data_IF_403762592617
#
_entry.id   IF_403762592617
#
_cell.length_a   1.000
_cell.length_b   1.000
_cell.length_c   1.000
_cell.angle_alpha   90.00
_cell.angle_beta   90.00
_cell.angle_gamma   90.00
#
_symmetry.space_group_name_H-M   'P 1'
#
loop_
_entity.id
_entity.type
_entity.pdbx_description
1 polymer ?
#
# COMPACT_ATOMS: atom_id res chain seq x y z
N UNK A 1 -26.20 -7.85 5.73
CA UNK A 1 -25.98 -8.07 7.23
C UNK A 1 -26.53 -6.86 8.50
N UNK A 2 -25.47 -5.52 8.30
CA UNK A 2 -26.32 -4.43 8.82
C UNK A 2 -27.86 -4.50 8.96
N UNK A 3 -28.51 -4.31 7.96
CA UNK A 3 -30.47 -4.07 8.09
C UNK A 3 -30.30 -4.90 8.77
N UNK A 4 -29.89 -6.34 8.98
CA UNK A 4 -30.96 -7.43 10.17
C UNK A 4 -30.37 -7.49 11.29
N UNK A 5 -29.52 -6.28 12.09
CA UNK A 5 -28.96 -6.64 13.18
C UNK A 5 -29.11 -4.91 13.38
N UNK A 6 -29.85 -3.75 12.84
CA UNK A 6 -29.73 -2.90 13.12
C UNK A 6 -29.10 -1.98 13.69
N UNK A 7 -27.94 -2.02 12.57
CA UNK A 7 -26.49 -1.35 13.00
C UNK A 7 -26.28 -0.50 11.23
N UNK A 8 -25.72 0.70 11.93
CA UNK A 8 -25.52 1.88 11.06
C UNK A 8 -24.03 1.09 10.32
N UNK A 9 -23.87 1.81 8.88
CA UNK A 9 -23.36 1.32 7.96
C UNK A 9 -22.07 2.87 7.89
N UNK A 10 -20.67 2.31 8.04
CA UNK A 10 -20.24 3.83 7.73
C UNK A 10 -18.78 2.92 6.70
N UNK A 11 -18.65 3.33 5.32
CA UNK A 11 -17.78 3.21 4.86
C UNK A 11 -16.61 4.16 4.78
N UNK A 12 -15.19 3.78 4.69
CA UNK A 12 -14.15 4.00 4.93
C UNK A 12 -13.10 4.02 3.71
N UNK A 13 -12.85 5.03 2.81
CA UNK A 13 -12.03 5.39 2.22
C UNK A 13 -10.56 5.38 2.86
N UNK A 14 -9.63 5.15 3.38
CA UNK A 14 -8.45 4.74 3.61
C UNK A 14 -7.25 6.06 3.03
N UNK A 15 -7.77 6.12 1.66
CA UNK A 15 -6.92 6.94 1.15
C UNK A 15 -7.03 8.23 1.72
N UNK A 16 -8.34 8.61 2.00
CA UNK A 16 -8.94 9.86 2.39
C UNK A 16 -8.15 10.73 3.36
N UNK A 17 -7.79 9.78 4.59
CA UNK A 17 -7.10 9.78 5.71
C UNK A 17 -5.70 10.18 5.26
N UNK A 18 -5.49 11.49 5.80
CA UNK A 18 -4.30 11.58 5.73
C UNK A 18 -3.12 11.33 6.91
N UNK A 19 -3.84 11.21 8.34
CA UNK A 19 -2.88 11.11 9.47
C UNK A 19 -3.81 9.76 9.87
N UNK A 20 -2.90 9.09 10.92
CA UNK A 20 -3.24 7.73 11.86
C UNK A 20 -4.10 8.35 12.82
N UNK A 21 -4.07 9.62 13.00
CA UNK A 21 -5.04 10.65 14.49
C UNK A 21 -6.79 10.91 13.67
N UNK A 22 -6.64 11.15 12.61
CA UNK A 22 -8.10 10.98 12.05
C UNK A 22 -8.87 9.70 12.00
N UNK A 23 -8.07 8.64 12.17
CA UNK A 23 -8.84 7.46 11.80
C UNK A 23 -8.91 6.92 13.59
N UNK A 24 -8.19 7.39 14.51
CA UNK A 24 -8.26 7.32 16.19
C UNK A 24 -9.24 8.17 16.44
N UNK A 25 -9.52 9.52 15.82
CA UNK A 25 -10.93 10.31 16.05
C UNK A 25 -11.96 9.54 15.63
N UNK A 26 -11.86 9.10 14.22
CA UNK A 26 -12.89 8.47 13.66
C UNK A 26 -13.47 7.35 14.28
N UNK A 27 -12.77 6.46 14.79
CA UNK A 27 -13.06 5.70 15.51
C UNK A 27 -14.03 5.61 17.03
N UNK A 28 -13.16 7.17 17.48
CA UNK A 28 -13.60 7.11 18.98
C UNK A 28 -14.70 8.11 18.51
N UNK A 29 -15.56 8.73 17.72
CA UNK A 29 -17.00 9.26 17.35
C UNK A 29 -17.89 8.36 16.83
N UNK A 30 -17.54 7.20 16.92
CA UNK A 30 -18.49 6.25 15.96
C UNK A 30 -19.26 5.80 17.44
N UNK A 31 -20.82 5.73 16.94
CA UNK A 31 -21.68 5.34 17.63
C UNK A 31 -22.10 4.06 17.98
N UNK A 32 -22.62 3.87 19.06
CA UNK A 32 -23.21 2.73 19.65
C UNK A 32 -23.51 1.60 18.58
N UNK A 33 -23.60 0.68 18.27
CA UNK A 33 -24.47 -0.08 16.92
C UNK A 33 -23.81 0.45 15.56
N UNK A 34 -23.09 0.18 15.24
CA UNK A 34 -22.33 0.56 13.77
C UNK A 34 -21.14 0.08 13.72
N UNK A 35 -21.15 -0.27 12.42
CA UNK A 35 -20.04 -1.10 11.61
C UNK A 35 -19.33 -0.18 10.64
N UNK A 36 -18.03 -0.25 10.80
CA UNK A 36 -17.56 0.81 10.18
C UNK A 36 -16.62 -0.19 9.12
N UNK A 37 -16.63 0.31 7.93
CA UNK A 37 -16.02 -0.73 6.69
C UNK A 37 -15.35 -0.13 6.33
N UNK A 38 -13.98 -1.45 6.22
CA UNK A 38 -12.28 -1.27 5.73
C UNK A 38 -12.45 -2.26 4.19
N UNK A 39 -12.77 -1.11 3.09
CA UNK A 39 -12.95 -1.90 1.58
C UNK A 39 -11.19 -2.15 1.35
N UNK A 40 -10.46 -2.85 0.17
CA UNK A 40 -9.85 -2.85 -0.56
C UNK A 40 -8.53 -2.62 0.54
N UNK A 41 -7.77 -3.35 1.49
CA UNK A 41 -6.62 -2.97 1.96
C UNK A 41 -5.70 -3.85 2.09
N UNK A 42 -5.56 -4.64 0.41
CA UNK A 42 -4.96 -5.40 -0.38
C UNK A 42 -5.00 -5.36 -1.52
N UNK A 43 -4.74 -3.64 -1.72
CA UNK A 43 -4.04 -3.55 -3.23
C UNK A 43 -2.90 -3.32 -3.75
N UNK A 44 -2.68 -4.84 -3.91
CA UNK A 44 -1.09 -5.46 -4.07
C UNK A 44 -0.71 -4.47 -4.74
N UNK A 45 0.96 -4.28 -4.37
CA UNK A 45 2.13 -3.25 -4.78
C UNK A 45 1.78 -3.94 -5.99
N UNK A 46 2.28 -3.28 -6.73
CA UNK A 46 3.22 -4.25 -8.22
C UNK A 46 4.17 -3.93 -7.92
N UNK A 47 4.61 -4.98 -7.40
CA UNK A 47 5.85 -5.77 -6.94
C UNK A 47 7.01 -6.00 -8.21
N UNK A 48 6.19 -6.47 -9.40
CA UNK A 48 6.35 -6.88 -10.55
C UNK A 48 6.99 -5.81 -11.10
N UNK A 49 6.62 -4.85 -11.51
CA UNK A 49 7.47 -3.29 -11.84
C UNK A 49 8.34 -2.70 -11.24
N UNK A 50 8.45 -2.95 -9.78
CA UNK A 50 9.69 -2.53 -8.79
C UNK A 50 11.02 -3.49 -9.01
N UNK A 51 10.69 -4.63 -9.14
CA UNK A 51 11.94 -5.62 -9.26
C UNK A 51 12.39 -5.81 -11.18
N UNK A 52 11.56 -5.47 -12.17
CA UNK A 52 12.04 -5.04 -13.21
C UNK A 52 12.46 -3.58 -13.27
N UNK A 53 12.64 -2.91 -12.71
CA UNK A 53 13.27 -1.55 -12.50
C UNK A 53 14.39 -2.00 -11.71
N UNK A 54 14.36 -2.40 -10.80
CA UNK A 54 15.85 -2.78 -9.93
C UNK A 54 16.44 -4.13 -10.89
N UNK A 55 16.50 -4.78 -11.60
CA UNK A 55 17.23 -5.98 -12.68
C UNK A 55 18.01 -4.71 -13.43
N UNK A 56 17.06 -4.02 -14.16
CA UNK A 56 17.66 -2.89 -15.48
C UNK A 56 18.58 -2.18 -14.55
N UNK A 57 18.86 -1.67 -13.82
CA UNK A 57 19.57 -0.82 -13.17
C UNK A 57 21.21 -1.69 -12.58
N UNK A 58 20.57 -2.70 -12.12
CA UNK A 58 21.97 -4.07 -12.20
C UNK A 58 22.95 -4.21 -13.10
N UNK A 59 21.84 -4.14 -14.70
CA UNK A 59 23.06 -4.57 -15.79
C UNK A 59 23.72 -3.24 -16.37
N UNK A 60 24.28 -2.36 -15.49
CA UNK A 60 24.60 -1.36 -16.37
C UNK A 60 26.23 -0.68 -15.72
N UNK A 61 26.98 -2.23 -14.78
CA UNK A 61 27.91 -2.01 -14.38
C UNK A 61 28.87 -2.48 -15.88
N UNK A 62 29.34 -1.56 -16.46
CA UNK A 62 30.20 -2.02 -17.18
C UNK A 62 31.53 -2.76 -16.63
N UNK A 63 31.28 -3.97 -16.65
CA UNK A 63 33.46 -4.47 -16.90
C UNK A 63 33.50 -3.75 -18.05
N UNK A 64 34.55 -3.67 -17.65
CA UNK A 64 36.04 -2.93 -17.85
C UNK A 64 36.71 -3.85 -18.41
N UNK A 65 36.58 -5.05 -19.71
CA UNK A 65 38.05 -5.72 -19.52
C UNK A 65 39.00 -4.28 -20.20
N UNK A 66 40.15 -4.08 -19.58
CA UNK A 66 40.98 -3.63 -20.15
C UNK A 66 42.09 -4.86 -20.53
N UNK A 67 42.05 -5.66 -21.97
CA UNK A 67 43.33 -6.37 -22.20
C UNK A 67 44.20 -5.26 -22.80
N UNK A 68 45.53 -5.16 -22.06
CA UNK A 68 46.89 -4.77 -22.24
C UNK A 68 47.49 -5.65 -21.93
N UNK A 69 47.95 -6.67 -22.75
CA UNK A 69 49.72 -6.90 -23.94
C UNK A 69 50.71 -6.66 -22.78
N UNK A 70 51.23 -7.43 -22.40
CA UNK A 70 52.93 -7.42 -22.42
C UNK A 70 54.28 -6.68 -22.55
N UNK A 71 54.45 -6.88 -21.13
CA UNK A 71 56.05 -7.59 -21.15
C UNK A 71 56.53 -8.06 -19.57
#
# INVERSE_FOLDING_TARGET
MANYLNFDIYDLELTALTRNSNLRELSVAITNKSILVFEDIFCTINLQGNLLNRANYVGSTNFHETESTVN
#
